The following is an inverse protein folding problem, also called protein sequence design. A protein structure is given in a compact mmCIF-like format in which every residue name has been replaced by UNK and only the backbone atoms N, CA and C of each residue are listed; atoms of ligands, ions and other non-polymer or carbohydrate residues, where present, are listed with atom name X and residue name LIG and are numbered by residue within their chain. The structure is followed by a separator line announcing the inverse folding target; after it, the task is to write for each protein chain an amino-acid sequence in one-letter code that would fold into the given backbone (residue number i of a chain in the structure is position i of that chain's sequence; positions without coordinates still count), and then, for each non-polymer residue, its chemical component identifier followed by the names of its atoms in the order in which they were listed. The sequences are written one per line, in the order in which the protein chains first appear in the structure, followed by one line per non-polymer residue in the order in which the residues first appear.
data_IF_664449542704
#
_entry.id   IF_664449542704
#
_cell.length_a   1.000
_cell.length_b   1.000
_cell.length_c   1.000
_cell.angle_alpha   90.00
_cell.angle_beta   90.00
_cell.angle_gamma   90.00
#
_symmetry.space_group_name_H-M   'P 1'
#
loop_
_entity.id
_entity.type
_entity.pdbx_description
1 polymer ?
#
# COMPACT_ATOMS: atom_id res chain seq x y z
N UNK A 1 1.05 -2.06 -24.19
CA UNK A 1 1.12 -2.02 -23.99
C UNK A 1 1.55 -1.80 -22.73
N UNK A 2 1.65 -2.27 -22.77
CA UNK A 2 2.21 -2.23 -21.34
C UNK A 2 2.67 -1.19 -20.70
N UNK A 3 2.43 0.26 -21.56
CA UNK A 3 1.96 1.70 -20.65
C UNK A 3 0.55 1.79 -20.27
N UNK A 4 -0.10 0.84 -20.64
CA UNK A 4 -1.62 0.70 -20.04
C UNK A 4 -1.61 0.58 -18.28
N UNK A 5 -0.59 -0.93 -18.42
CA UNK A 5 -0.34 -1.68 -17.61
C UNK A 5 0.44 -0.72 -16.30
N UNK A 6 1.64 -0.47 -16.60
CA UNK A 6 2.63 0.44 -15.95
C UNK A 6 1.70 1.36 -15.57
N UNK A 7 0.81 1.94 -15.97
CA UNK A 7 0.06 3.22 -15.42
C UNK A 7 -0.91 2.47 -14.23
N UNK A 8 -1.30 1.65 -14.45
CA UNK A 8 -2.27 1.30 -13.74
C UNK A 8 -1.17 0.48 -12.09
N UNK A 9 -0.38 0.02 -12.26
CA UNK A 9 0.86 -0.41 -11.30
C UNK A 9 1.06 0.53 -10.70
N UNK A 10 1.13 1.79 -11.66
CA UNK A 10 1.88 2.71 -10.69
C UNK A 10 0.83 3.14 -9.45
N UNK A 11 -0.62 3.44 -10.30
CA UNK A 11 -1.59 4.01 -9.50
C UNK A 11 -1.77 3.20 -8.60
N UNK A 12 -1.29 1.84 -8.36
CA UNK A 12 -1.57 1.05 -7.50
C UNK A 12 -0.51 1.52 -6.39
N UNK A 13 0.68 1.52 -6.81
CA UNK A 13 1.41 1.50 -6.16
C UNK A 13 1.82 3.46 -5.24
N UNK A 14 1.29 3.89 -6.13
CA UNK A 14 1.04 5.84 -5.11
C UNK A 14 0.25 5.26 -3.98
N UNK A 15 -0.84 4.35 -4.60
CA UNK A 15 -2.13 5.04 -3.64
C UNK A 15 -1.73 3.97 -2.04
N UNK A 16 -0.82 2.80 -2.16
CA UNK A 16 -0.67 2.41 -1.45
C UNK A 16 0.85 3.23 -0.69
N UNK A 17 1.40 3.99 -1.11
CA UNK A 17 2.42 4.46 -0.83
C UNK A 17 2.27 5.84 0.10
N UNK A 18 1.72 5.83 1.03
CA UNK A 18 1.23 6.66 1.73
C UNK A 18 0.93 6.46 3.81
N UNK A 19 1.55 6.41 4.76
CA UNK A 19 1.59 5.72 5.71
C UNK A 19 -0.19 5.71 6.44
N UNK A 20 -0.66 6.62 6.16
CA UNK A 20 -2.24 6.83 6.22
C UNK A 20 -2.75 5.75 5.69
N UNK A 21 -2.75 5.58 4.21
CA UNK A 21 -3.53 4.62 3.61
C UNK A 21 -2.62 3.53 3.73
N UNK A 22 -1.48 3.29 3.93
CA UNK A 22 -1.65 1.95 4.42
C UNK A 22 -1.95 1.20 5.47
N UNK A 23 -1.99 2.24 6.69
CA UNK A 23 -2.90 2.13 7.84
C UNK A 23 -4.72 1.88 7.73
N UNK A 24 -4.79 2.86 6.78
CA UNK A 24 -6.22 2.25 6.34
C UNK A 24 -6.67 0.93 5.94
N UNK A 25 -6.06 0.50 4.69
CA UNK A 25 -5.97 -0.71 4.20
C UNK A 25 -5.84 -1.80 5.40
N UNK A 26 -5.07 -1.56 6.53
CA UNK A 26 -4.39 -2.68 6.73
C UNK A 26 -5.81 -2.84 7.72
N UNK A 27 -6.94 -2.05 8.30
CA UNK A 27 -7.57 -1.74 9.48
C UNK A 27 -8.52 -2.99 8.50
N UNK A 28 -8.82 -1.86 7.14
CA UNK A 28 -10.03 -2.44 6.51
C UNK A 28 -9.51 -4.02 5.81
N UNK A 29 -8.39 -4.73 5.99
CA UNK A 29 -8.45 -5.80 5.83
C UNK A 29 -9.05 -6.97 6.96
N UNK A 30 -9.14 -6.16 8.25
CA UNK A 30 -9.34 -7.21 9.37
C UNK A 30 -11.17 -6.91 9.54
N UNK A 31 -11.61 -6.03 8.29
CA UNK A 31 -13.34 -6.10 8.52
C UNK A 31 -13.90 -4.73 7.69
N UNK A 32 -14.81 -4.68 7.04
CA UNK A 32 -15.47 -3.56 6.73
C UNK A 32 -15.64 -2.65 7.82
N UNK A 33 -15.58 -1.11 7.63
CA UNK A 33 -15.68 0.09 8.73
C UNK A 33 -16.05 1.21 7.90
N UNK A 34 -16.88 1.85 8.50
CA UNK A 34 -17.65 3.23 8.46
C UNK A 34 -15.98 4.56 8.65
N UNK A 35 -16.67 5.18 7.93
CA UNK A 35 -15.65 6.24 7.82
C UNK A 35 -15.18 6.97 9.43
N UNK A 36 -16.46 6.58 10.10
CA UNK A 36 -16.06 7.07 11.43
C UNK A 36 -15.48 5.64 12.56
N UNK A 37 -15.64 4.77 11.99
CA UNK A 37 -14.64 3.56 12.82
C UNK A 37 -13.13 4.21 12.45
N UNK A 38 -13.35 4.04 11.14
CA UNK A 38 -11.68 4.47 10.92
C UNK A 38 -11.34 5.85 11.53
N UNK A 39 -12.06 6.43 11.76
CA UNK A 39 -11.27 7.80 12.26
C UNK A 39 -11.44 8.01 13.87
N UNK A 40 -12.14 7.04 14.52
CA UNK A 40 -12.00 6.71 15.58
C UNK A 40 -10.45 5.89 16.13
N UNK A 41 -9.63 5.33 14.90
CA UNK A 41 -8.58 4.25 15.28
C UNK A 41 -7.46 5.16 14.72
N UNK A 42 -7.73 5.80 13.84
CA UNK A 42 -6.27 6.70 12.92
C UNK A 42 -6.33 8.30 13.47
N UNK A 43 -4.88 8.55 13.80
CA UNK A 43 -4.90 9.97 14.03
C UNK A 43 -4.83 10.76 13.03
N UNK A 44 -6.38 10.94 12.06
CA UNK A 44 -6.21 11.73 10.98
C UNK A 44 -7.62 12.54 11.26
N UNK A 45 -7.47 13.50 10.59
CA UNK A 45 -9.16 14.27 10.63
C UNK A 45 -10.13 13.17 9.42
N UNK A 46 -11.20 13.57 10.05
CA UNK A 46 -12.52 12.87 8.84
C UNK A 46 -12.63 13.15 7.69
N UNK A 47 -11.97 14.48 7.18
CA UNK A 47 -11.63 14.98 5.74
C UNK A 47 -10.50 14.32 5.00
N UNK A 48 -9.51 14.62 6.12
CA UNK A 48 -8.43 13.57 5.52
C UNK A 48 -8.31 11.84 4.70
N UNK A 49 -9.35 11.22 6.22
CA UNK A 49 -9.27 10.10 5.76
C UNK A 49 -10.37 9.91 4.63
N UNK A 50 -11.59 10.86 4.88
CA UNK A 50 -12.11 10.63 3.16
C UNK A 50 -11.63 10.60 2.32
N UNK A 51 -10.41 11.40 1.94
CA UNK A 51 -9.94 12.04 0.97
C UNK A 51 -9.14 11.00 0.31
N UNK A 52 -8.50 10.24 1.41
CA UNK A 52 -7.62 8.88 1.26
C UNK A 52 -8.25 8.06 0.51
N UNK A 53 -9.54 7.69 1.64
CA UNK A 53 -10.43 6.53 1.03
C UNK A 53 -11.08 6.41 -0.56
N UNK A 54 -10.80 8.12 -0.68
CA UNK A 54 -11.07 8.34 -2.12
C UNK A 54 -9.57 8.10 -3.47
N UNK A 55 -9.05 8.06 -2.91
CA UNK A 55 -7.30 8.18 -3.68
C UNK A 55 -7.31 6.49 -3.36
N UNK A 56 -7.61 5.81 -2.72
CA UNK A 56 -7.84 4.46 -2.19
C UNK A 56 -8.63 3.79 -3.81
N UNK A 57 -10.05 4.18 -3.64
CA UNK A 57 -11.10 3.69 -3.88
C UNK A 57 -10.60 3.88 -6.13
N UNK A 58 -10.07 5.12 -6.39
CA UNK A 58 -9.69 5.60 -7.87
C UNK A 58 -8.56 4.54 -8.17
N UNK A 59 -7.97 3.93 -7.29
CA UNK A 59 -6.99 2.83 -7.47
C UNK A 59 -7.32 1.37 -7.55
N UNK A 60 -8.78 1.15 -7.34
CA UNK A 60 -9.46 0.23 -7.28
C UNK A 60 -9.02 -1.12 -6.05
N UNK A 61 -8.76 -0.35 -4.87
CA UNK A 61 -8.18 -1.15 -3.86
C UNK A 61 -9.25 -1.43 -2.60
N UNK A 62 -10.12 -0.22 -2.54
CA UNK A 62 -11.01 -0.23 -2.08
C UNK A 62 -12.40 0.36 -2.12
N UNK A 63 -13.34 -0.65 -1.77
CA UNK A 63 -14.53 0.40 -3.02
C UNK A 63 -15.52 0.11 -1.51
N UNK A 64 -16.73 0.82 -1.59
CA UNK A 64 -17.68 0.98 -0.57
C UNK A 64 -18.98 0.52 -1.00
N UNK A 65 -19.92 -0.13 0.50
CA UNK A 65 -21.13 0.05 0.53
C UNK A 65 -22.46 0.62 1.07
N UNK A 66 -23.40 1.59 0.62
CA UNK A 66 -24.02 2.40 1.50
C UNK A 66 -24.62 1.45 2.74
N UNK A 67 -24.65 1.82 3.65
CA UNK A 67 -25.51 1.42 4.47
C UNK A 67 -26.14 2.49 5.27
N UNK A 68 -28.02 2.91 4.80
CA UNK A 68 -28.32 3.83 5.37
C UNK A 68 -27.58 4.99 4.95
N UNK A 69 -27.33 6.21 6.25
CA UNK A 69 -26.12 7.35 5.41
C UNK A 69 -25.09 7.43 5.29
N UNK A 70 -24.47 6.19 5.73
CA UNK A 70 -23.18 5.76 6.13
C UNK A 70 -22.94 4.93 4.91
N UNK A 71 -21.76 5.39 4.44
CA UNK A 71 -20.29 4.50 3.61
C UNK A 71 -19.99 3.57 4.04
N UNK A 72 -19.97 1.93 4.16
CA UNK A 72 -18.74 1.19 4.76
C UNK A 72 -17.83 0.94 3.34
N UNK A 73 -16.42 0.72 4.04
CA UNK A 73 -15.64 0.84 2.95
C UNK A 73 -15.18 -0.93 3.23
N UNK A 74 -14.09 -1.34 2.34
CA UNK A 74 -13.59 -2.45 2.18
C UNK A 74 -12.64 -3.02 1.22
N UNK A 75 -12.01 -4.13 1.21
CA UNK A 75 -10.74 -4.13 0.11
C UNK A 75 -11.39 -4.54 -0.56
N UNK A 76 -11.16 -4.51 -2.25
CA UNK A 76 -11.47 -5.06 -3.17
C UNK A 76 -10.64 -6.47 -3.64
N UNK A 77 -9.33 -6.05 -2.81
CA UNK A 77 -8.20 -6.89 -3.52
C UNK A 77 -7.59 -7.26 -2.37
N UNK A 78 -7.70 -8.17 -1.62
CA UNK A 78 -7.20 -8.56 -0.95
C UNK A 78 -5.79 -9.50 -1.00
N UNK A 79 -5.84 -10.12 -1.93
CA UNK A 79 -4.87 -11.23 -2.32
C UNK A 79 -3.71 -9.82 -2.39
N UNK A 80 -4.06 -9.08 -3.33
CA UNK A 80 -2.90 -7.96 -3.78
C UNK A 80 -2.13 -7.32 -2.68
N UNK A 81 -2.95 -6.94 -1.97
CA UNK A 81 -2.82 -5.79 -1.02
C UNK A 81 -1.92 -6.66 0.51
N UNK A 82 -2.45 -7.92 0.68
CA UNK A 82 -1.82 -8.88 1.40
C UNK A 82 -0.41 -9.02 0.85
N UNK A 83 -0.44 -9.46 -0.35
CA UNK A 83 0.56 -10.22 -1.07
C UNK A 83 2.12 -8.81 -0.59
N UNK A 84 1.54 -8.16 -1.17
CA UNK A 84 2.40 -6.49 -0.36
C UNK A 84 2.72 -6.58 0.84
N UNK A 85 2.00 -6.32 1.82
CA UNK A 85 2.06 -6.20 3.08
C UNK A 85 3.27 -7.29 3.50
N UNK A 86 2.82 -8.67 2.75
CA UNK A 86 3.72 -9.84 3.32
C UNK A 86 5.18 -9.37 2.78
N UNK A 87 5.24 -9.34 1.62
CA UNK A 87 6.96 -8.47 1.33
C UNK A 87 7.45 -7.69 1.90
N UNK A 88 5.99 -6.78 2.64
CA UNK A 88 7.32 -5.71 3.19
C UNK A 88 7.60 -5.85 4.61
N UNK A 89 6.92 -7.16 5.02
CA UNK A 89 7.18 -7.57 6.96
C UNK A 89 8.29 -8.27 6.53
N UNK A 90 8.50 -9.04 5.44
CA UNK A 90 9.74 -9.63 5.12
C UNK A 90 11.12 -8.72 5.04
N UNK A 91 10.84 -7.68 5.11
CA UNK A 91 12.14 -6.49 4.88
C UNK A 91 12.27 -6.41 6.50
N UNK A 92 13.73 -6.68 7.02
CA UNK A 92 14.36 -6.70 8.29
C UNK A 92 14.98 -5.27 8.22
N UNK A 93 14.58 -3.71 8.64
CA UNK A 93 15.74 -2.89 8.95
C UNK A 93 17.36 -3.25 9.35
N UNK A 94 17.04 -4.13 10.34
CA UNK A 94 18.54 -5.03 10.69
C UNK A 94 19.11 -5.33 9.28
N UNK A 95 18.95 -5.69 8.53
CA UNK A 95 19.23 -6.58 7.77
C UNK A 95 20.00 -5.43 6.71
N UNK A 96 19.85 -4.03 7.14
CA UNK A 96 20.95 -3.28 6.47
C UNK A 96 22.53 -3.52 6.52
N UNK A 97 22.91 -4.38 7.21
CA UNK A 97 24.65 -4.24 6.98
C UNK A 97 24.58 -4.83 6.28
N UNK A 98 24.13 -6.33 6.52
CA UNK A 98 24.11 -6.92 5.35
C UNK A 98 24.00 -6.51 4.04
N UNK A 99 23.18 -6.02 3.99
CA UNK A 99 23.11 -5.61 2.25
C UNK A 99 23.89 -3.99 1.79
N UNK A 100 24.27 -3.65 3.13
CA UNK A 100 25.40 -2.79 2.33
C UNK A 100 26.80 -3.71 2.09
N UNK A 101 27.30 -4.56 2.49
CA UNK A 101 27.67 -5.26 2.35
C UNK A 101 27.91 -5.75 0.98
N UNK A 102 26.77 -6.23 0.48
CA UNK A 102 26.46 -7.04 -0.51
C UNK A 102 26.91 -5.83 -2.01
N UNK A 103 26.47 -4.88 -1.28
CA UNK A 103 26.48 -4.09 -2.47
C UNK A 103 27.90 -3.19 -2.86
N UNK A 104 28.41 -3.93 -1.65
CA UNK A 104 30.35 -3.49 -1.98
C UNK A 104 30.61 -4.31 -2.99
N UNK A 105 30.30 -5.86 -2.54
CA UNK A 105 31.23 -6.77 -3.32
C UNK A 105 30.40 -6.70 -4.52
N UNK A 106 29.39 -6.19 -5.16
CA UNK A 106 28.99 -6.46 -6.22
C UNK A 106 30.06 -5.52 -7.32
N UNK A 107 30.09 -4.25 -7.03
CA UNK A 107 31.06 -3.53 -8.49
C UNK A 107 32.17 -4.60 -8.75
N UNK A 108 32.87 -5.48 -8.00
CA UNK A 108 34.00 -6.00 -8.22
C UNK A 108 33.53 -7.13 -9.46
N UNK A 109 32.28 -7.38 -9.29
CA UNK A 109 32.04 -8.74 -10.06
C UNK A 109 30.89 -7.67 -11.27
N UNK A 110 30.99 -7.12 -10.85
CA UNK A 110 30.11 -6.40 -11.94
C UNK A 110 30.45 -6.05 -13.00
N UNK A 111 31.28 -5.43 -13.39
CA UNK A 111 31.76 -5.75 -14.21
C UNK A 111 30.77 -5.80 -15.23
N UNK A 112 30.74 -6.46 -14.77
CA UNK A 112 29.44 -6.56 -15.85
C UNK A 112 28.26 -6.33 -15.64
N UNK A 113 27.96 -6.74 -15.66
CA UNK A 113 26.98 -6.28 -15.92
C UNK A 113 25.77 -5.93 -15.11
N UNK A 114 25.81 -5.22 -15.02
CA UNK A 114 25.99 -5.07 -14.54
C UNK A 114 24.93 -4.36 -14.54
N UNK A 115 24.84 -4.27 -14.83
CA UNK A 115 23.95 -3.74 -15.08
C UNK A 115 23.30 -3.71 -14.77
N UNK A 116 22.58 -3.71 -15.06
CA UNK A 116 21.83 -3.49 -14.59
C UNK A 116 21.39 -3.65 -14.58
#
# INVERSE_FOLDING_TARGET
MPAVIENYWVTILKALGHPTRLQIVIELLKGTKCVTDIHDILPASQANISQHLTVLRNARIVDFAQDGSQRCYYVCRPELVEGVLELLRNEQPESKAKKVQCCLRKPENADGHQAV
#
